data_IF_926756539092
#
_entry.id   IF_926756539092
#
_cell.length_a   1.000
_cell.length_b   1.000
_cell.length_c   1.000
_cell.angle_alpha   90.00
_cell.angle_beta   90.00
_cell.angle_gamma   90.00
#
_symmetry.space_group_name_H-M   'P 1'
#
loop_
_entity.id
_entity.type
_entity.pdbx_description
1 polymer ?
#
# COMPACT_ATOMS: atom_id res chain seq x y z
N UNK A 1 -18.22 -0.35 7.46
CA UNK A 1 -17.38 1.02 7.95
C UNK A 1 -17.53 0.84 9.06
N UNK A 2 -18.60 0.70 10.03
CA UNK A 2 -18.20 0.33 11.79
C UNK A 2 -17.20 -0.38 11.90
N UNK A 3 -17.03 -1.51 11.30
CA UNK A 3 -15.82 -2.63 11.35
C UNK A 3 -14.77 -2.17 10.73
N UNK A 4 -14.63 -1.67 10.06
CA UNK A 4 -13.31 -0.83 9.68
C UNK A 4 -13.03 -0.38 11.23
N UNK A 5 -14.08 1.16 11.29
CA UNK A 5 -13.15 1.81 12.39
C UNK A 5 -13.17 1.33 13.74
N UNK A 6 -13.62 -0.09 13.98
CA UNK A 6 -13.38 -1.06 15.10
C UNK A 6 -12.21 -1.47 14.98
N UNK A 7 -11.76 -1.91 13.81
CA UNK A 7 -10.17 -2.40 13.56
C UNK A 7 -9.18 -1.22 13.83
N UNK A 8 -9.71 -0.19 13.21
CA UNK A 8 -8.88 0.83 13.36
C UNK A 8 -8.47 1.41 14.96
N UNK A 9 -9.84 1.44 15.71
CA UNK A 9 -9.25 1.99 16.95
C UNK A 9 -9.00 0.47 17.90
N UNK A 10 -8.86 -1.05 17.35
CA UNK A 10 -8.23 -1.84 17.96
C UNK A 10 -6.94 -2.12 17.82
N UNK A 11 -6.85 -1.43 16.30
CA UNK A 11 -5.09 -1.63 15.71
C UNK A 11 -4.53 -0.17 16.73
N UNK A 12 -5.46 0.80 17.43
CA UNK A 12 -4.54 2.29 17.48
C UNK A 12 -4.34 1.82 19.15
N UNK A 13 -5.15 0.97 19.64
CA UNK A 13 -5.00 0.17 20.95
C UNK A 13 -3.55 -0.41 21.21
N UNK A 14 -3.67 -1.10 20.41
CA UNK A 14 -1.78 -1.91 19.91
C UNK A 14 -0.84 -1.78 19.73
N UNK A 15 -0.96 -0.42 18.80
CA UNK A 15 0.47 0.30 18.75
C UNK A 15 0.73 1.36 19.90
N UNK A 16 -0.47 1.56 21.08
CA UNK A 16 -0.32 2.04 22.23
C UNK A 16 0.86 1.22 23.24
N UNK A 17 0.86 -0.04 23.49
CA UNK A 17 1.63 -1.34 23.49
C UNK A 17 3.20 -1.01 23.07
N UNK A 18 3.93 -1.45 24.21
CA UNK A 18 5.61 -1.19 23.69
C UNK A 18 5.57 -2.93 23.72
N UNK A 19 4.93 -3.74 23.04
CA UNK A 19 5.21 -5.33 22.62
C UNK A 19 6.21 -5.51 22.27
N UNK A 20 6.48 -7.06 22.80
CA UNK A 20 7.68 -7.58 22.39
C UNK A 20 7.44 -8.25 21.49
N UNK A 21 8.47 -8.54 20.13
CA UNK A 21 8.39 -9.07 18.72
C UNK A 21 7.29 -10.39 18.36
N UNK A 22 7.22 -11.10 19.50
CA UNK A 22 6.60 -12.36 19.21
C UNK A 22 5.02 -11.42 19.14
N UNK A 23 4.50 -10.93 20.04
CA UNK A 23 3.20 -10.66 20.30
C UNK A 23 3.04 -9.48 19.12
N UNK A 24 3.85 -8.61 18.62
CA UNK A 24 3.73 -7.73 17.38
C UNK A 24 3.42 -8.55 16.41
N UNK A 25 3.88 -10.07 16.21
CA UNK A 25 3.61 -10.74 15.16
C UNK A 25 2.37 -11.28 15.20
N UNK A 26 1.70 -11.61 16.91
CA UNK A 26 0.28 -12.61 16.74
C UNK A 26 -0.57 -11.33 16.70
N UNK A 27 -0.38 -10.27 16.91
CA UNK A 27 -1.31 -9.26 16.38
C UNK A 27 -1.31 -9.01 14.73
N UNK A 28 -0.10 -9.45 14.13
CA UNK A 28 -0.01 -9.09 12.32
C UNK A 28 -1.05 -10.38 11.91
N UNK A 29 -1.14 -11.08 12.76
CA UNK A 29 -1.51 -12.54 11.87
C UNK A 29 -3.01 -12.12 12.81
N UNK A 30 -2.94 -12.22 13.28
CA UNK A 30 -4.62 -11.82 13.66
C UNK A 30 -5.44 -10.68 12.74
N UNK A 31 -4.93 -10.18 12.40
CA UNK A 31 -5.06 -9.01 11.22
C UNK A 31 -5.42 -9.58 10.07
N UNK A 32 -4.38 -10.48 9.51
CA UNK A 32 -4.26 -11.59 8.28
C UNK A 32 -5.66 -12.42 8.57
N UNK A 33 -5.65 -13.04 9.58
CA UNK A 33 -7.15 -13.80 9.37
C UNK A 33 -8.41 -13.14 9.24
N UNK A 34 -8.19 -11.70 9.97
CA UNK A 34 -9.89 -11.20 9.71
C UNK A 34 -9.66 -10.56 8.35
N UNK A 35 -8.83 -10.65 7.65
CA UNK A 35 -8.90 -10.20 6.23
C UNK A 35 -9.32 -11.60 5.49
N UNK A 36 -8.56 -12.51 5.75
CA UNK A 36 -8.85 -13.88 5.18
C UNK A 36 -10.53 -14.44 5.03
N UNK A 37 -10.99 -14.00 6.41
CA UNK A 37 -12.64 -13.75 6.31
C UNK A 37 -13.47 -13.20 5.71
N UNK A 38 -13.28 -12.28 4.91
CA UNK A 38 -13.33 -11.65 3.93
C UNK A 38 -13.55 -12.30 2.27
N UNK A 39 -12.46 -13.17 2.00
CA UNK A 39 -12.66 -13.93 1.12
C UNK A 39 -12.50 -15.56 1.19
N UNK A 40 -13.08 -15.81 2.49
CA UNK A 40 -13.84 -17.44 2.80
C UNK A 40 -14.47 -18.12 1.84
N UNK A 41 -15.51 -17.14 1.05
CA UNK A 41 -16.15 -17.78 -0.20
C UNK A 41 -15.68 -18.08 -1.30
N UNK A 42 -14.61 -16.95 -1.94
CA UNK A 42 -13.87 -17.20 -2.62
C UNK A 42 -12.98 -18.21 -2.43
N UNK A 43 -12.83 -19.63 -2.71
CA UNK A 43 -11.51 -20.45 -2.08
C UNK A 43 -10.43 -19.81 -3.33
N UNK A 44 -10.51 -20.14 -4.14
CA UNK A 44 -8.84 -19.42 -4.82
C UNK A 44 -8.35 -18.34 -4.58
N UNK A 45 -9.22 -17.25 -4.38
CA UNK A 45 -8.63 -15.67 -3.21
C UNK A 45 -8.05 -15.97 -1.92
N UNK A 46 -9.09 -16.56 -1.64
CA UNK A 46 -8.64 -17.43 -0.23
C UNK A 46 -7.12 -18.02 0.22
N UNK A 47 -7.14 -18.86 -0.90
CA UNK A 47 -5.40 -20.06 -0.78
C UNK A 47 -4.76 -19.13 -0.99
N UNK A 48 -4.75 -18.36 -2.25
CA UNK A 48 -3.93 -17.59 -2.99
C UNK A 48 -3.17 -16.70 -1.67
N UNK A 49 -4.33 -15.65 -1.23
CA UNK A 49 -3.60 -14.93 0.40
C UNK A 49 -3.32 -15.85 1.62
N UNK A 50 -3.88 -16.54 2.03
CA UNK A 50 -3.28 -17.77 3.10
C UNK A 50 -2.25 -18.13 2.51
N UNK A 51 -1.72 -18.97 1.23
CA UNK A 51 -0.02 -18.83 1.08
C UNK A 51 0.82 -18.19 1.24
N UNK A 52 0.30 -16.75 0.40
CA UNK A 52 1.48 -15.73 0.65
C UNK A 52 1.13 -14.98 2.03
N UNK A 53 0.37 -15.34 3.23
CA UNK A 53 0.17 -15.03 4.40
C UNK A 53 1.38 -15.86 5.10
N UNK A 54 1.32 -17.17 5.10
CA UNK A 54 2.27 -18.38 5.17
C UNK A 54 3.75 -18.29 5.18
N UNK A 55 3.82 -17.45 3.95
CA UNK A 55 5.15 -17.23 3.26
C UNK A 55 6.06 -16.25 4.21
N UNK A 56 5.03 -15.11 4.70
CA UNK A 56 5.52 -14.01 5.06
C UNK A 56 5.92 -14.18 6.23
N UNK A 57 4.97 -15.26 7.22
CA UNK A 57 4.97 -15.61 8.32
C UNK A 57 6.53 -16.55 8.82
N UNK A 58 6.80 -17.37 7.74
CA UNK A 58 7.89 -17.89 8.05
C UNK A 58 9.22 -16.79 7.84
N UNK A 59 9.29 -15.90 7.03
CA UNK A 59 10.18 -15.04 6.93
C UNK A 59 10.51 -14.38 8.18
N UNK A 60 9.22 -14.34 8.89
CA UNK A 60 9.74 -13.37 9.80
C UNK A 60 10.16 -14.32 11.34
N UNK A 61 9.63 -15.27 11.30
CA UNK A 61 10.28 -16.53 12.23
C UNK A 61 11.62 -16.57 11.89
N UNK A 62 12.06 -17.11 10.70
CA UNK A 62 13.66 -16.75 10.06
C UNK A 62 14.35 -15.66 10.90
N UNK A 63 13.69 -14.89 10.58
CA UNK A 63 14.57 -13.41 10.84
C UNK A 63 14.39 -13.23 12.91
N UNK A 64 13.43 -12.96 13.42
CA UNK A 64 13.80 -14.08 14.58
C UNK A 64 14.44 -15.09 15.41
N UNK A 65 14.60 -15.94 14.94
CA UNK A 65 15.49 -16.89 15.31
C UNK A 65 17.09 -16.88 14.82
N UNK A 66 17.52 -15.97 14.00
CA UNK A 66 18.36 -15.85 13.53
C UNK A 66 19.13 -14.42 14.46
N UNK A 67 18.25 -13.33 15.49
CA UNK A 67 18.33 -12.40 15.97
C UNK A 67 18.89 -12.87 17.36
N UNK A 68 17.89 -14.59 17.92
CA UNK A 68 18.27 -15.15 18.92
C UNK A 68 19.99 -15.72 18.79
N UNK A 69 19.97 -16.41 17.87
CA UNK A 69 21.37 -16.97 17.46
C UNK A 69 22.30 -16.21 16.59
N UNK A 70 22.08 -14.38 17.24
CA UNK A 70 23.45 -13.44 17.42
C UNK A 70 23.97 -13.24 15.60
N UNK A 71 22.91 -13.88 14.59
CA UNK A 71 23.06 -13.59 13.03
C UNK A 71 22.70 -11.91 13.09
N UNK A 72 22.82 -11.37 13.43
CA UNK A 72 21.94 -10.02 13.43
C UNK A 72 21.71 -9.32 12.11
N UNK A 73 22.37 -9.13 11.44
CA UNK A 73 22.92 -8.81 9.87
C UNK A 73 21.64 -9.50 8.92
N UNK A 74 21.65 -10.92 9.22
CA UNK A 74 21.22 -11.98 8.26
C UNK A 74 19.53 -11.59 8.89
N UNK A 75 18.98 -11.87 10.12
CA UNK A 75 17.97 -11.58 10.95
C UNK A 75 17.23 -10.16 10.31
N UNK A 76 18.09 -8.80 9.83
CA UNK A 76 18.11 -7.66 9.56
C UNK A 76 17.55 -7.97 8.20
N UNK A 77 18.00 -8.95 7.28
CA UNK A 77 17.79 -8.91 5.84
C UNK A 77 16.29 -9.61 5.70
N UNK A 78 15.79 -10.69 6.41
CA UNK A 78 15.12 -11.08 7.01
C UNK A 78 13.68 -10.73 7.05
N UNK A 79 13.64 -9.93 7.93
CA UNK A 79 13.13 -9.09 8.49
C UNK A 79 12.53 -7.50 7.92
N UNK A 80 13.68 -7.51 7.01
CA UNK A 80 13.48 -6.69 5.77
C UNK A 80 12.31 -7.04 4.52
N UNK A 81 13.04 -8.55 4.54
CA UNK A 81 12.36 -9.03 3.28
C UNK A 81 10.77 -9.43 3.47
N UNK A 82 10.67 -9.99 5.22
CA UNK A 82 9.35 -9.71 5.41
C UNK A 82 8.28 -8.54 5.54
N UNK A 83 9.00 -7.72 5.47
CA UNK A 83 8.51 -6.30 5.47
C UNK A 83 8.10 -6.17 4.14
N UNK A 84 8.98 -5.96 3.11
CA UNK A 84 8.49 -5.84 1.85
C UNK A 84 7.82 -6.52 1.06
N UNK A 85 7.80 -7.89 2.02
CA UNK A 85 6.56 -8.72 1.18
C UNK A 85 5.31 -8.40 1.70
N UNK A 86 4.68 -8.41 2.95
CA UNK A 86 3.78 -7.62 3.75
C UNK A 86 3.46 -6.27 2.96
N UNK A 87 4.01 -5.27 2.56
CA UNK A 87 4.36 -4.03 1.86
C UNK A 87 3.90 -4.33 0.17
N UNK A 88 3.72 -5.18 -0.71
CA UNK A 88 3.87 -5.24 -1.70
C UNK A 88 5.13 -4.41 -2.53
N UNK A 89 6.36 -4.32 -1.64
CA UNK A 89 7.74 -3.96 -2.55
C UNK A 89 7.89 -4.73 -3.51
N UNK A 90 8.19 -3.97 -4.96
CA UNK A 90 9.15 -4.89 -5.86
C UNK A 90 10.38 -5.80 -5.42
N UNK A 91 10.03 -7.23 -5.54
CA UNK A 91 9.20 -7.71 -6.38
C UNK A 91 8.15 -8.34 -6.14
N UNK A 92 7.44 -8.31 -5.23
CA UNK A 92 6.50 -8.61 -4.47
C UNK A 92 5.33 -7.88 -4.62
N UNK A 93 5.21 -6.90 -5.05
CA UNK A 93 4.27 -6.36 -5.52
C UNK A 93 3.31 -7.53 -6.48
N UNK A 94 3.52 -8.52 -7.28
CA UNK A 94 3.54 -9.01 -8.18
C UNK A 94 1.97 -9.79 -7.82
N UNK A 95 2.13 -10.79 -6.16
CA UNK A 95 1.25 -11.46 -5.72
C UNK A 95 -0.23 -10.70 -4.79
N UNK A 96 0.46 -9.22 -4.71
CA UNK A 96 -1.00 -8.39 -4.54
C UNK A 96 -1.39 -8.09 -5.09
N UNK A 97 -0.98 -7.62 -7.05
CA UNK A 97 -1.58 -7.20 -8.10
C UNK A 97 -2.91 -8.56 -8.17
N UNK A 98 -2.30 -9.67 -8.41
CA UNK A 98 -2.87 -10.67 -9.09
C UNK A 98 -4.04 -10.95 -7.91
N UNK A 99 -3.70 -11.31 -6.64
CA UNK A 99 -4.65 -11.28 -5.71
C UNK A 99 -5.99 -10.31 -5.89
N UNK A 100 -6.16 -8.96 -5.68
CA UNK A 100 -6.49 -7.83 -6.18
C UNK A 100 -7.31 -7.58 -7.51
N UNK A 101 -7.01 -8.10 -8.45
CA UNK A 101 -7.24 -8.34 -10.08
C UNK A 101 -8.60 -9.18 -9.80
N UNK A 102 -8.62 -10.42 -9.15
CA UNK A 102 -9.65 -11.75 -8.52
C UNK A 102 -10.38 -10.88 -7.42
N UNK A 103 -10.44 -9.91 -6.79
CA UNK A 103 -11.54 -9.14 -5.50
C UNK A 103 -12.54 -8.77 -6.18
N UNK A 104 -13.65 -8.80 -5.34
CA UNK A 104 -14.72 -7.61 -6.34
C UNK A 104 -14.38 -6.47 -5.46
N UNK A 105 -14.94 -5.03 -6.15
CA UNK A 105 -14.20 -3.68 -5.82
C UNK A 105 -14.60 -3.80 -4.30
N UNK A 106 -15.77 -3.98 -3.65
CA UNK A 106 -15.76 -3.92 -2.15
C UNK A 106 -14.35 -4.60 -1.20
N UNK A 107 -14.58 -5.56 -1.89
CA UNK A 107 -13.06 -6.08 -0.66
C UNK A 107 -11.63 -5.51 -1.34
N UNK A 108 -11.70 -5.25 -2.53
CA UNK A 108 -10.37 -4.20 -2.34
C UNK A 108 -10.74 -3.25 -1.57
N UNK A 109 -11.52 -2.12 -1.65
CA UNK A 109 -11.91 -1.01 -0.97
C UNK A 109 -10.88 -1.33 0.46
N UNK A 110 -12.10 -2.39 1.02
CA UNK A 110 -11.70 -2.98 2.76
C UNK A 110 -10.42 -3.05 2.74
N UNK A 111 -9.86 -3.63 1.50
CA UNK A 111 -8.17 -4.80 2.07
C UNK A 111 -7.47 -3.62 2.22
N UNK A 112 -7.60 -2.58 1.00
CA UNK A 112 -6.52 -1.35 0.56
C UNK A 112 -7.06 -0.72 2.03
N UNK A 113 -7.85 -0.10 3.09
CA UNK A 113 -8.38 0.39 3.86
C UNK A 113 -7.25 -0.45 4.92
N UNK A 114 -7.33 -1.78 5.09
CA UNK A 114 -7.52 -2.20 6.69
C UNK A 114 -5.34 -2.42 6.49
N UNK A 115 -5.18 -2.91 5.12
CA UNK A 115 -3.49 -3.16 4.94
C UNK A 115 -2.85 -1.96 5.42
N UNK A 116 -3.62 -0.20 4.77
CA UNK A 116 -2.76 0.93 5.35
C UNK A 116 -2.54 0.68 6.73
N UNK A 117 -3.44 0.64 7.89
CA UNK A 117 -3.60 0.86 9.01
C UNK A 117 -1.78 -0.66 9.52
N UNK A 118 -2.31 -1.58 8.81
CA UNK A 118 -1.01 -2.66 8.92
C UNK A 118 0.33 -1.92 8.36
N UNK A 119 0.52 -1.93 7.15
CA UNK A 119 1.54 -0.61 6.91
C UNK A 119 2.20 -0.43 8.37
N UNK A 120 1.15 1.25 8.52
CA UNK A 120 1.84 2.39 9.26
C UNK A 120 2.15 1.30 10.91
N UNK A 121 1.39 0.34 11.61
CA UNK A 121 1.74 -0.53 12.68
C UNK A 121 3.18 -1.48 12.28
N UNK A 122 3.33 -1.81 11.12
CA UNK A 122 5.27 -2.35 10.54
C UNK A 122 5.94 -1.69 10.52
N UNK A 123 5.92 -0.41 10.36
CA UNK A 123 6.70 0.74 10.17
C UNK A 123 7.23 0.94 11.52
N UNK A 124 6.15 1.41 12.78
CA UNK A 124 6.33 1.63 13.91
C UNK A 124 6.96 0.83 14.83
N UNK A 125 6.87 -0.85 14.56
CA UNK A 125 7.46 -2.04 15.32
C UNK A 125 8.77 -2.11 14.58
N UNK A 126 8.92 -2.27 12.93
CA UNK A 126 10.16 -2.70 12.17
C UNK A 126 11.48 -1.26 12.42
N UNK A 127 11.07 -0.37 12.60
CA UNK A 127 11.93 0.39 12.31
C UNK A 127 13.63 0.46 12.47
N UNK A 128 13.70 0.61 13.62
CA UNK A 128 14.79 -0.34 14.53
C UNK A 128 16.00 -1.24 13.73
N UNK A 129 14.99 -2.44 12.73
CA UNK A 129 15.68 -4.08 12.01
C UNK A 129 15.51 -3.84 10.80
N UNK A 130 14.82 -2.50 9.65
CA UNK A 130 14.95 -2.97 8.78
C UNK A 130 15.94 -2.46 8.08
N UNK A 131 16.45 -3.01 6.65
CA UNK A 131 17.47 -2.12 6.19
C UNK A 131 17.16 -1.13 5.27
N UNK A 132 16.72 0.27 5.79
CA UNK A 132 16.71 1.11 5.15
C UNK A 132 16.43 1.27 3.62
N UNK A 133 18.02 1.55 2.96
CA UNK A 133 18.87 1.66 1.96
C UNK A 133 17.87 0.67 0.86
N UNK A 134 18.00 -0.72 1.39
CA UNK A 134 16.92 -1.68 0.32
C UNK A 134 15.99 -1.49 0.20
N UNK A 135 15.23 -1.01 1.05
CA UNK A 135 13.77 -1.05 1.28
C UNK A 135 13.53 0.68 0.09
N UNK A 136 14.81 1.99 0.44
CA UNK A 136 14.14 2.58 -0.70
C UNK A 136 14.41 2.59 -2.11
N UNK A 137 15.40 1.76 -2.60
CA UNK A 137 16.06 1.35 -3.89
C UNK A 137 15.08 0.41 -4.47
N UNK A 138 14.52 -0.50 -3.78
CA UNK A 138 12.99 -1.46 -4.11
C UNK A 138 11.56 -0.72 -4.16
N UNK A 139 11.65 0.27 -3.70
CA UNK A 139 10.57 1.08 -3.21
C UNK A 139 10.77 1.86 -4.84
N UNK A 140 11.58 2.50 -5.21
CA UNK A 140 12.15 3.31 -6.40
C UNK A 140 12.03 2.50 -7.83
N UNK A 141 12.23 1.02 -7.66
CA UNK A 141 12.32 0.11 -8.57
C UNK A 141 10.45 -0.05 -8.93
N UNK A 142 9.96 -0.32 -7.63
CA UNK A 142 8.50 -0.80 -7.48
C UNK A 142 7.63 0.51 -8.65
N UNK A 143 7.92 2.37 -8.59
CA UNK A 143 7.84 2.69 -8.93
C UNK A 143 7.75 2.94 -10.61
N UNK A 144 8.83 2.55 -11.09
CA UNK A 144 9.35 2.66 -12.50
C UNK A 144 8.30 1.35 -13.38
N UNK A 145 8.51 0.36 -12.86
CA UNK A 145 7.84 -0.90 -12.87
C UNK A 145 6.34 -0.94 -12.78
N UNK A 146 5.78 -0.83 -11.94
CA UNK A 146 4.19 -0.23 -11.80
C UNK A 146 3.90 0.83 -13.01
N UNK A 147 4.55 1.80 -12.76
CA UNK A 147 3.85 3.09 -13.70
C UNK A 147 3.98 2.59 -14.92
N UNK A 148 4.85 1.46 -15.27
CA UNK A 148 4.93 1.17 -16.83
C UNK A 148 4.25 0.12 -17.36
N UNK A 149 4.24 -0.89 -15.94
CA UNK A 149 3.06 -1.84 -16.35
C UNK A 149 1.57 -1.13 -16.51
N UNK A 150 1.35 -0.13 -16.12
CA UNK A 150 0.00 0.40 -16.06
C UNK A 150 -0.18 1.28 -16.95
N UNK A 151 0.70 1.73 -18.03
CA UNK A 151 0.14 2.24 -19.15
C UNK A 151 -0.19 1.24 -20.57
N UNK A 152 0.41 -0.32 -20.50
CA UNK A 152 -0.10 -1.06 -20.91
C UNK A 152 -1.32 -1.58 -20.99
N UNK A 153 -2.13 -1.60 -19.87
CA UNK A 153 -3.07 -2.11 -19.45
C UNK A 153 -4.67 -1.52 -20.49
N UNK A 154 -5.46 -2.15 -20.65
CA UNK A 154 -6.42 -1.97 -21.37
C UNK A 154 -7.58 -1.56 -19.73
N UNK A 155 -8.33 -0.10 -20.28
CA UNK A 155 -8.91 0.60 -19.46
C UNK A 155 -10.25 -0.49 -18.63
N UNK A 156 -9.69 -0.75 -17.33
CA UNK A 156 -11.05 -1.35 -16.46
C UNK A 156 -10.63 -1.23 -15.35
N UNK A 157 -11.85 -0.88 -14.31
CA UNK A 157 -11.87 0.39 -13.10
C UNK A 157 -11.59 -1.08 -12.15
N UNK A 158 -11.20 -2.21 -11.98
CA UNK A 158 -11.04 -2.28 -10.97
C UNK A 158 -9.43 -2.55 -11.25
N UNK A 159 -8.80 -2.99 -12.62
CA UNK A 159 -7.14 -2.38 -12.81
C UNK A 159 -6.68 -0.88 -12.03
N UNK A 160 -7.30 -0.09 -12.44
CA UNK A 160 -7.61 1.16 -12.41
C UNK A 160 -7.14 1.40 -10.51
N UNK A 161 -8.27 0.99 -9.86
CA UNK A 161 -8.14 1.00 -8.53
C UNK A 161 -7.19 0.31 -7.56
N UNK A 162 -6.50 -1.07 -8.36
CA UNK A 162 -5.62 -1.66 -8.30
C UNK A 162 -3.73 -1.21 -8.24
N UNK A 163 -3.53 -1.12 -9.72
CA UNK A 163 -2.71 0.26 -10.07
C UNK A 163 -2.25 1.12 -8.87
N UNK A 164 -3.99 2.21 -8.61
CA UNK A 164 -3.64 3.79 -8.44
C UNK A 164 -2.72 3.19 -6.48
N UNK A 165 -3.58 2.16 -5.76
CA UNK A 165 -3.40 1.36 -4.62
C UNK A 165 -1.91 1.20 -4.63
N UNK A 166 -1.21 0.57 -5.69
CA UNK A 166 0.37 -0.18 -5.41
C UNK A 166 1.53 1.12 -5.73
N UNK A 167 0.65 2.36 -6.66
CA UNK A 167 1.70 3.40 -6.57
C UNK A 167 1.54 4.56 -5.42
N UNK A 168 0.30 4.26 -4.89
CA UNK A 168 0.28 4.74 -3.39
C UNK A 168 1.31 4.32 -2.53
N UNK A 169 1.34 3.05 -2.30
CA UNK A 169 2.02 1.99 -1.25
C UNK A 169 3.90 3.25 -1.19
N UNK A 170 4.44 3.53 -2.24
CA UNK A 170 5.57 4.18 -2.62
C UNK A 170 5.55 5.50 -1.63
N UNK A 171 4.96 6.51 -2.08
CA UNK A 171 4.78 7.69 -1.48
C UNK A 171 4.19 7.22 -0.28
N UNK A 172 3.71 6.62 0.35
CA UNK A 172 3.57 5.96 1.70
C UNK A 172 5.05 6.07 2.43
N UNK A 173 5.91 4.81 1.66
CA UNK A 173 6.93 4.72 2.02
C UNK A 173 8.29 5.87 1.86
N UNK A 174 7.98 6.72 1.19
CA UNK A 174 8.94 7.65 0.90
C UNK A 174 8.23 8.94 1.87
N UNK A 175 7.15 8.74 2.53
CA UNK A 175 6.80 9.93 3.49
C UNK A 175 7.55 9.37 4.79
N UNK A 176 7.58 8.38 5.25
CA UNK A 176 8.12 7.92 6.76
C UNK A 176 9.40 8.18 6.46
N UNK A 177 10.60 7.89 5.81
CA UNK A 177 11.94 8.07 5.75
C UNK A 177 11.78 9.76 5.83
N UNK A 178 10.85 10.92 5.64
CA UNK A 178 10.80 12.28 5.84
C UNK A 178 10.68 12.88 7.28
N UNK A 179 9.24 11.93 7.74
CA UNK A 179 8.70 11.88 9.14
C UNK A 179 7.44 11.07 9.10
N UNK A 180 7.13 10.40 10.29
CA UNK A 180 6.85 9.69 10.55
C UNK A 180 5.02 10.25 10.48
N UNK A 181 5.06 11.68 11.64
CA UNK A 181 4.10 12.59 11.10
C UNK A 181 3.81 12.84 9.21
N UNK A 182 4.26 13.27 8.32
CA UNK A 182 3.96 13.34 7.32
C UNK A 182 3.69 12.09 6.32
N UNK A 183 3.88 10.64 7.16
CA UNK A 183 3.35 9.18 6.78
C UNK A 183 1.86 9.39 7.07
N UNK A 184 1.60 9.72 8.54
CA UNK A 184 0.32 9.74 9.23
C UNK A 184 -0.44 10.58 8.06
N UNK A 185 0.29 11.68 7.48
CA UNK A 185 -0.85 12.96 6.90
C UNK A 185 -1.34 12.55 5.53
N UNK A 186 -0.19 12.04 5.20
CA UNK A 186 -0.02 11.09 3.81
C UNK A 186 -1.26 9.98 3.25
N UNK A 187 -1.29 9.00 4.51
CA UNK A 187 -2.32 8.22 5.08
C UNK A 187 -3.79 8.49 5.04
N UNK A 188 -3.95 9.69 5.49
CA UNK A 188 -5.27 9.87 6.15
C UNK A 188 -5.47 10.52 4.86
N UNK A 189 -4.81 11.45 4.32
CA UNK A 189 -5.47 11.94 2.87
C UNK A 189 -5.91 11.13 1.66
N UNK A 190 -4.94 9.74 1.73
CA UNK A 190 -5.22 8.64 0.59
C UNK A 190 -6.40 7.79 1.78
N UNK A 191 -7.09 7.79 2.44
CA UNK A 191 -8.05 7.30 3.34
C UNK A 191 -9.29 8.00 3.06
N UNK A 192 -9.34 9.21 3.00
CA UNK A 192 -10.58 10.32 2.38
C UNK A 192 -10.62 10.56 1.24
N UNK A 193 -9.70 9.92 0.52
CA UNK A 193 -9.81 9.98 -1.07
C UNK A 193 -10.19 8.59 -1.42
N UNK A 194 -9.93 7.75 -1.03
CA UNK A 194 -10.91 6.19 -0.94
C UNK A 194 -11.94 6.08 -0.30
N UNK A 195 -12.42 6.97 0.27
CA UNK A 195 -13.95 7.31 1.37
C UNK A 195 -14.94 7.93 0.59
N UNK A 196 -14.15 8.69 -0.36
CA UNK A 196 -15.31 9.57 -1.35
C UNK A 196 -15.51 8.85 -2.63
N UNK A 197 -14.34 8.21 -3.17
CA UNK A 197 -15.03 7.79 -4.17
C UNK A 197 -15.75 6.53 -4.03
N UNK A 198 -15.60 5.67 -2.57
CA UNK A 198 -16.65 4.67 -2.06
C UNK A 198 -17.83 5.12 -2.56
N UNK A 199 -18.32 6.52 -1.57
CA UNK A 199 -19.32 6.94 -1.37
C UNK A 199 -20.10 7.39 -2.58
N UNK A 200 -19.44 7.83 -3.50
CA UNK A 200 -20.03 7.89 -4.80
C UNK A 200 -20.05 6.28 -6.00
N UNK A 201 -19.10 5.78 -5.76
CA UNK A 201 -19.60 4.38 -6.32
C UNK A 201 -20.82 3.87 -6.17
N UNK A 202 -20.70 4.12 -4.32
CA UNK A 202 -22.51 3.07 -3.88
C UNK A 202 -23.42 3.44 -4.37
N UNK A 203 -23.32 4.97 -4.31
CA UNK A 203 -24.53 5.69 -4.92
C UNK A 203 -25.19 5.77 -6.10
N UNK A 204 -23.74 5.82 -7.32
CA UNK A 204 -23.95 5.52 -8.52
C UNK A 204 -24.43 4.18 -9.45
N UNK A 205 -24.54 3.02 -8.17
CA UNK A 205 -24.44 1.57 -8.33
C UNK A 205 -23.52 0.92 -9.20
N UNK A 206 -21.82 1.46 -8.95
CA UNK A 206 -20.97 1.56 -9.90
C UNK A 206 -20.57 1.92 -11.24
N UNK A 207 -21.43 3.17 -11.60
CA UNK A 207 -21.33 3.56 -13.13
C UNK A 207 -20.00 3.94 -13.19
N UNK A 208 -19.13 3.65 -14.42
CA UNK A 208 -18.07 3.94 -15.19
C UNK A 208 -18.02 5.57 -15.49
N UNK A 209 -19.26 6.46 -15.56
CA UNK A 209 -19.07 7.79 -15.86
C UNK A 209 -18.46 8.73 -15.00
N UNK A 210 -18.31 8.26 -13.94
CA UNK A 210 -17.41 9.60 -12.97
C UNK A 210 -16.26 8.78 -12.53
N UNK A 211 -15.27 8.12 -13.66
CA UNK A 211 -13.77 7.79 -13.09
C UNK A 211 -13.00 8.88 -13.43
N UNK A 212 -13.40 10.11 -14.21
CA UNK A 212 -12.85 11.11 -14.46
C UNK A 212 -12.74 11.70 -13.28
N UNK A 213 -13.75 11.92 -12.34
CA UNK A 213 -13.79 12.33 -10.51
C UNK A 213 -12.82 11.56 -10.00
N UNK A 214 -13.28 10.02 -9.72
CA UNK A 214 -11.80 9.22 -9.38
C UNK A 214 -10.68 9.25 -9.38
N UNK A 215 -10.07 9.64 -10.51
CA UNK A 215 -8.97 9.54 -11.03
C UNK A 215 -8.40 11.20 -10.53
N UNK A 216 -9.12 12.06 -11.30
CA UNK A 216 -8.95 13.76 -10.34
C UNK A 216 -8.49 13.73 -8.90
N UNK A 217 -9.14 12.97 -8.42
CA UNK A 217 -8.84 12.68 -6.62
C UNK A 217 -7.95 11.64 -6.61
N UNK A 218 -7.58 10.97 -7.09
CA UNK A 218 -6.31 9.66 -6.90
C UNK A 218 -5.26 10.24 -7.18
N UNK A 219 -5.24 11.25 -8.66
CA UNK A 219 -4.08 11.68 -8.98
C UNK A 219 -3.87 12.63 -7.80
N UNK A 220 -4.64 13.46 -7.37
CA UNK A 220 -4.82 14.65 -6.31
C UNK A 220 -4.47 15.71 -7.15
N UNK A 221 -5.10 16.60 -8.10
CA UNK A 221 -5.09 17.53 -9.22
C UNK A 221 -5.27 18.62 -7.99
N UNK A 222 -4.28 19.70 -7.94
CA UNK A 222 -4.66 21.16 -7.26
C UNK A 222 -6.10 20.93 -7.52
N UNK A 223 -6.96 21.46 -6.35
CA UNK A 223 -6.51 21.98 -5.06
C UNK A 223 -6.85 20.63 -3.71
N UNK A 224 -6.15 19.79 -4.42
CA UNK A 224 -7.06 18.17 -3.29
C UNK A 224 -5.77 18.37 -2.17
N UNK A 225 -6.42 17.60 -1.34
CA UNK A 225 -5.20 17.31 -0.14
C UNK A 225 -4.16 16.63 -0.81
N UNK A 226 -4.22 15.71 -1.60
CA UNK A 226 -3.43 14.66 -1.62
C UNK A 226 -2.14 15.18 -2.93
N UNK A 227 -2.73 16.27 -3.26
CA UNK A 227 -1.30 16.91 -4.10
C UNK A 227 -0.63 17.26 -3.62
N UNK A 228 -1.11 18.14 -2.21
CA UNK A 228 -0.20 18.96 -1.30
C UNK A 228 0.78 17.93 -0.44
N UNK A 229 -0.11 16.80 -0.15
CA UNK A 229 1.43 15.53 0.53
C UNK A 229 2.16 15.04 -0.60
N UNK A 230 1.54 15.17 -2.13
CA UNK A 230 2.79 14.46 -2.45
C UNK A 230 4.03 15.85 -2.99
N UNK A 231 3.66 16.89 -2.89
CA UNK A 231 4.11 17.96 -3.50
C UNK A 231 5.12 18.27 -2.38
N UNK A 232 4.55 18.36 -0.59
CA UNK A 232 5.72 18.57 0.44
C UNK A 232 6.31 17.56 0.25
N UNK A 233 6.24 16.15 -0.38
CA UNK A 233 7.24 15.08 -0.72
C UNK A 233 8.24 15.40 -1.13
N UNK A 234 7.95 16.03 -2.57
CA UNK A 234 8.93 16.71 -3.67
C UNK A 234 10.03 17.52 -3.25
N UNK A 235 9.24 18.74 -2.28
CA UNK A 235 9.77 19.99 -1.51
C UNK A 235 10.70 19.19 -0.28
N UNK A 236 10.53 18.00 0.21
CA UNK A 236 11.36 17.99 1.38
C UNK A 236 12.49 16.53 0.97
N UNK A 237 12.50 16.23 -0.31
CA UNK A 237 13.43 15.60 -0.94
C UNK A 237 14.32 16.51 -1.77
N UNK A 238 13.45 17.84 -2.20
CA UNK A 238 14.52 18.22 -3.12
C UNK A 238 15.90 18.39 -2.91
N UNK A 239 16.98 17.74 -1.71
CA UNK A 239 17.94 17.95 -1.59
C UNK A 239 18.85 16.88 -2.29
N UNK A 240 18.26 15.81 -2.36
CA UNK A 240 18.19 14.24 -2.89
C UNK A 240 18.51 14.49 -4.21
N UNK A 241 19.14 14.93 -5.01
CA UNK A 241 18.66 14.65 -6.32
C UNK A 241 18.43 13.68 -7.26
N UNK A 242 18.94 12.37 -6.84
CA UNK A 242 18.51 11.40 -7.60
C UNK A 242 16.92 10.50 -7.07
N UNK A 243 16.51 10.90 -5.79
CA UNK A 243 15.19 10.86 -5.12
C UNK A 243 14.15 11.64 -5.69
N UNK A 244 15.01 13.09 -5.72
CA UNK A 244 13.74 14.15 -6.33
C UNK A 244 13.76 13.61 -7.54
N UNK A 245 14.49 13.01 -8.82
CA UNK A 245 14.35 12.75 -10.22
C UNK A 245 13.13 11.86 -10.36
N UNK A 246 13.95 10.59 -9.41
CA UNK A 246 12.60 9.27 -9.82
C UNK A 246 11.45 9.88 -9.22
N UNK A 247 11.45 10.07 -8.23
CA UNK A 247 9.85 10.94 -7.78
C UNK A 247 9.35 11.58 -8.74
N UNK A 248 9.67 12.67 -9.37
CA UNK A 248 9.40 13.51 -10.40
C UNK A 248 8.56 12.94 -11.68
N UNK A 249 9.64 11.58 -12.10
CA UNK A 249 9.19 10.83 -13.07
C UNK A 249 8.10 9.70 -12.95
N UNK A 250 8.56 9.66 -11.39
CA UNK A 250 6.96 8.81 -11.11
C UNK A 250 6.04 9.44 -11.31
N UNK A 251 5.85 10.95 -10.48
CA UNK A 251 4.51 11.91 -10.86
C UNK A 251 4.42 11.97 -12.07
N UNK A 252 4.77 11.97 -13.02
CA UNK A 252 4.78 12.38 -14.34
C UNK A 252 4.02 10.88 -15.06
N UNK A 253 4.51 10.17 -14.56
CA UNK A 253 4.02 8.65 -15.17
C UNK A 253 2.59 8.26 -14.59
N UNK A 254 2.94 8.23 -13.23
CA UNK A 254 1.41 8.88 -12.61
C UNK A 254 0.42 10.04 -13.46
N UNK A 255 0.31 11.10 -13.34
CA UNK A 255 0.00 11.39 -14.40
C UNK A 255 -0.63 11.38 -15.81
N UNK A 256 0.34 10.50 -16.28
CA UNK A 256 0.03 9.83 -17.71
C UNK A 256 -1.02 9.24 -17.89
N UNK A 257 -0.39 7.93 -16.88
CA UNK A 257 -1.63 6.55 -16.74
C UNK A 257 -2.82 7.46 -16.19
N UNK A 258 -3.34 8.25 -15.75
CA UNK A 258 -4.39 9.12 -15.27
C UNK A 258 -4.92 9.55 -16.48
N UNK A 259 -4.23 10.66 -17.33
CA UNK A 259 -4.54 11.11 -18.46
C UNK A 259 -5.31 10.32 -19.68
N UNK A 260 -4.36 9.27 -19.33
CA UNK A 260 -4.40 7.86 -20.32
C UNK A 260 -5.93 7.27 -20.55
N UNK A 261 -6.11 6.99 -19.50
CA UNK A 261 -7.06 6.35 -18.29
C UNK A 261 -8.59 7.32 -18.81
N UNK A 262 -8.75 8.50 -18.50
CA UNK A 262 -9.65 9.44 -18.85
C UNK A 262 -9.87 9.25 -20.64
N UNK A 263 -8.57 9.44 -21.12
CA UNK A 263 -8.84 9.43 -22.78
C UNK A 263 -9.54 8.16 -23.00
N UNK A 264 -9.06 6.98 -22.53
CA UNK A 264 -9.43 5.43 -23.30
C UNK A 264 -11.45 5.44 -22.93
N UNK A 265 -11.47 6.34 -21.47
CA UNK A 265 -12.96 6.31 -20.88
C UNK A 265 -13.50 6.99 -22.37
N UNK A 266 -13.52 8.73 -22.57
CA UNK A 266 -14.42 9.44 -23.54
C UNK A 266 -13.96 8.84 -24.90
N UNK A 267 -13.40 7.61 -25.27
CA UNK A 267 -13.71 6.96 -26.54
C UNK A 267 -14.63 5.86 -26.38
N UNK A 268 -14.94 5.78 -25.46
CA UNK A 268 -16.57 4.54 -25.29
C UNK A 268 -17.38 4.75 -24.93
#
# INVERSE_FOLDING_TARGET
MLSIFITMIFLFFFISFNLDMISNWVVIEMLSFFIMKLYSKDFSIYFEYTFNQTISSLLFFIGIFLFFSEFFYSSMIFLTLFFMYKLAIFPFYLWYKNFLLKSSLFQIMYFISIIYFLKIYLMFIFLNFLLMKIIIFFSLMNTIVISIESLEENFNFLNFMVYSSLLMSIYWILSFFISLSMMVFFSSAYMFSLFFIFFVTFKENFLVKNIWIYAVILLGLPPLPLFCMKFMLLLSLWNFSLLFFILTLGFFFTINFYVNNIFLISLI
#
